data_IF_280858961500
#
_entry.id   IF_280858961500
#
_cell.length_a   1.000
_cell.length_b   1.000
_cell.length_c   1.000
_cell.angle_alpha   90.00
_cell.angle_beta   90.00
_cell.angle_gamma   90.00
#
_symmetry.space_group_name_H-M   'P 1'
#
loop_
_entity.id
_entity.type
_entity.pdbx_description
1 polymer ?
#
# COMPACT_ATOMS: atom_id res chain seq x y z
N UNK A 1 -13.66 36.11 21.08
CA UNK A 1 -12.16 35.44 21.77
C UNK A 1 -12.02 34.73 22.47
N UNK A 2 -12.88 34.19 23.32
CA UNK A 2 -12.38 32.95 24.09
C UNK A 2 -12.33 31.69 23.32
N UNK A 3 -13.01 31.55 22.34
CA UNK A 3 -13.17 30.48 21.50
C UNK A 3 -11.57 30.19 20.41
N UNK A 4 -11.43 31.25 20.29
CA UNK A 4 -10.36 30.86 19.40
C UNK A 4 -9.07 30.37 20.38
N UNK A 5 -8.80 31.16 21.80
CA UNK A 5 -7.50 30.92 22.36
C UNK A 5 -7.92 29.34 23.00
N UNK A 6 -9.37 28.61 22.97
CA UNK A 6 -9.09 26.96 23.24
C UNK A 6 -8.87 26.51 21.99
N UNK A 7 -9.06 26.44 20.86
CA UNK A 7 -8.56 25.84 19.98
C UNK A 7 -6.89 25.78 19.12
N UNK A 8 -6.33 26.93 20.18
CA UNK A 8 -4.86 27.15 19.66
C UNK A 8 -4.49 26.26 21.28
N UNK A 9 -5.14 26.26 22.41
CA UNK A 9 -4.39 25.70 23.28
C UNK A 9 -4.74 24.12 22.84
N UNK A 10 -5.88 23.61 22.27
CA UNK A 10 -5.58 22.26 21.69
C UNK A 10 -4.73 22.06 20.73
N UNK A 11 -4.48 22.61 19.61
CA UNK A 11 -3.33 22.50 19.25
C UNK A 11 -1.78 22.62 19.43
N UNK A 12 -1.40 23.18 20.42
CA UNK A 12 -0.66 23.27 21.08
C UNK A 12 -0.34 21.96 22.55
N UNK A 13 -1.43 21.64 22.52
CA UNK A 13 -1.50 20.04 23.38
C UNK A 13 -0.89 18.89 22.40
N UNK A 14 -1.73 19.36 21.21
CA UNK A 14 -2.19 18.15 20.16
C UNK A 14 -0.23 17.85 19.77
N UNK A 15 0.71 19.58 19.46
CA UNK A 15 1.76 19.46 19.32
C UNK A 15 2.96 19.09 19.88
N UNK A 16 2.71 19.22 21.58
CA UNK A 16 3.73 18.82 22.31
C UNK A 16 3.15 17.46 22.70
N UNK A 17 2.18 16.56 22.49
CA UNK A 17 1.91 15.44 22.97
C UNK A 17 2.84 14.70 21.32
N UNK A 18 2.82 15.58 20.17
CA UNK A 18 3.17 14.99 19.30
C UNK A 18 5.26 14.55 19.10
N UNK A 19 5.59 15.72 19.87
CA UNK A 19 7.17 16.07 20.12
C UNK A 19 7.34 15.43 21.50
N UNK A 20 6.64 14.80 22.30
CA UNK A 20 6.75 14.37 23.31
C UNK A 20 7.10 12.79 23.69
N UNK A 21 6.10 12.63 22.37
CA UNK A 21 6.16 10.92 22.59
C UNK A 21 6.61 10.92 20.98
N UNK A 22 8.38 10.38 21.40
CA UNK A 22 9.27 10.09 20.53
C UNK A 22 9.08 8.75 19.48
N UNK A 23 8.32 8.47 18.81
CA UNK A 23 7.81 7.85 17.78
C UNK A 23 8.37 6.70 17.24
N UNK A 24 9.63 7.59 17.14
CA UNK A 24 11.15 6.82 17.17
C UNK A 24 11.00 5.63 17.63
N UNK A 25 10.90 5.66 19.17
CA UNK A 25 11.17 4.31 19.45
C UNK A 25 10.61 3.05 19.57
N UNK A 26 9.25 3.06 18.59
CA UNK A 26 8.01 2.34 18.13
C UNK A 26 8.98 2.14 16.85
N UNK A 27 9.27 2.75 15.79
CA UNK A 27 9.62 2.21 14.66
C UNK A 27 11.00 1.63 14.70
N UNK A 28 12.01 1.66 16.20
CA UNK A 28 12.95 1.39 16.63
C UNK A 28 12.37 -0.31 17.42
N UNK A 29 11.48 -0.28 18.12
CA UNK A 29 10.93 -1.85 18.74
C UNK A 29 10.87 -2.67 17.63
N UNK A 30 9.79 -1.44 16.69
CA UNK A 30 9.36 -2.60 15.23
C UNK A 30 10.65 -3.31 14.24
N UNK A 31 11.71 -2.19 14.15
CA UNK A 31 12.88 -2.77 13.81
C UNK A 31 13.63 -3.97 14.60
N UNK A 32 13.74 -3.75 15.49
CA UNK A 32 14.18 -4.96 16.81
C UNK A 32 13.65 -6.02 16.60
N UNK A 33 11.89 -6.11 16.20
CA UNK A 33 11.08 -7.08 16.66
C UNK A 33 11.20 -7.97 14.97
N UNK A 34 11.01 -6.98 13.96
CA UNK A 34 11.37 -7.57 13.15
C UNK A 34 13.29 -8.08 12.84
N UNK A 35 14.30 -7.78 13.11
CA UNK A 35 15.26 -8.78 12.99
C UNK A 35 15.30 -9.82 13.70
N UNK A 36 15.35 -9.61 15.30
CA UNK A 36 14.70 -10.83 16.09
C UNK A 36 13.85 -11.75 15.51
N UNK A 37 13.34 -11.46 15.24
CA UNK A 37 11.94 -12.66 14.45
C UNK A 37 12.21 -13.62 13.45
N UNK A 38 12.99 -12.40 12.41
CA UNK A 38 13.87 -12.90 11.49
C UNK A 38 14.81 -13.99 11.64
N UNK A 39 15.98 -13.62 12.86
CA UNK A 39 16.88 -14.70 13.37
C UNK A 39 16.29 -15.92 14.04
N UNK A 40 15.18 -15.52 14.98
CA UNK A 40 14.84 -16.47 15.20
C UNK A 40 14.23 -17.83 14.41
N UNK A 41 12.89 -16.48 13.06
CA UNK A 41 12.99 -17.85 12.20
C UNK A 41 13.78 -19.05 11.49
N UNK A 42 15.15 -17.82 11.35
CA UNK A 42 16.45 -18.46 10.81
C UNK A 42 16.75 -19.62 11.80
N UNK A 43 16.43 -19.61 12.91
CA UNK A 43 16.95 -20.52 13.79
C UNK A 43 16.32 -21.87 14.48
N UNK A 44 15.15 -21.64 14.17
CA UNK A 44 14.13 -22.78 14.33
C UNK A 44 13.29 -23.36 13.33
N UNK A 45 13.31 -22.59 12.07
CA UNK A 45 12.97 -23.03 10.79
C UNK A 45 13.40 -23.90 9.98
N UNK A 46 13.84 -24.81 9.65
CA UNK A 46 14.96 -25.24 8.74
C UNK A 46 14.42 -24.52 6.91
N UNK A 47 13.04 -24.15 6.63
CA UNK A 47 12.73 -23.66 4.89
C UNK A 47 13.22 -22.47 5.17
N UNK A 48 13.74 -21.45 6.09
CA UNK A 48 13.78 -20.23 6.19
C UNK A 48 15.37 -20.32 6.28
N UNK A 49 16.32 -21.56 6.75
CA UNK A 49 17.46 -21.57 6.27
C UNK A 49 17.52 -21.73 4.44
N UNK A 50 17.18 -22.80 3.98
CA UNK A 50 17.07 -23.30 2.95
C UNK A 50 16.42 -22.19 1.78
N UNK A 51 15.47 -20.99 1.78
CA UNK A 51 15.78 -19.88 1.13
C UNK A 51 16.72 -19.10 1.42
N UNK A 52 17.27 -18.77 2.49
CA UNK A 52 18.61 -17.71 2.96
C UNK A 52 19.53 -18.22 1.83
N UNK A 53 19.81 -19.78 2.07
CA UNK A 53 20.90 -20.48 1.59
C UNK A 53 21.01 -20.07 -0.19
N UNK A 54 19.44 -20.53 -0.66
CA UNK A 54 19.21 -20.11 -2.17
C UNK A 54 19.74 -19.14 -2.90
N UNK A 55 19.21 -17.79 -1.85
CA UNK A 55 19.59 -16.34 -2.16
C UNK A 55 20.77 -15.95 -2.07
N UNK A 56 21.82 -17.11 -1.16
CA UNK A 56 22.74 -16.31 -0.75
C UNK A 56 24.07 -17.20 -1.88
N UNK A 57 23.96 -18.48 -2.25
CA UNK A 57 24.11 -19.43 -3.20
C UNK A 57 23.58 -20.24 -3.89
N UNK A 58 22.64 -19.68 -4.50
CA UNK A 58 22.00 -20.21 -5.50
C UNK A 58 22.04 -20.93 -6.39
N UNK A 59 23.42 -21.35 -7.07
CA UNK A 59 24.59 -22.30 -7.71
C UNK A 59 24.79 -23.46 -7.15
N UNK A 60 24.75 -23.59 -5.45
CA UNK A 60 25.30 -24.70 -5.06
C UNK A 60 24.66 -25.82 -5.14
N UNK A 61 23.36 -25.81 -5.31
CA UNK A 61 22.38 -27.11 -5.25
C UNK A 61 21.34 -26.52 -6.65
N UNK A 62 21.76 -26.34 -7.87
CA UNK A 62 20.63 -26.38 -8.64
C UNK A 62 19.35 -26.90 -8.98
N UNK A 63 19.18 -28.10 -8.52
CA UNK A 63 17.93 -28.83 -8.70
C UNK A 63 17.36 -28.11 -7.58
N UNK A 64 17.69 -27.62 -6.42
CA UNK A 64 16.59 -26.98 -5.65
C UNK A 64 16.40 -25.65 -6.15
N UNK A 65 17.81 -25.24 -6.46
CA UNK A 65 17.27 -23.56 -6.52
C UNK A 65 16.79 -23.34 -8.27
N UNK A 66 16.59 -24.31 -9.09
CA UNK A 66 16.18 -24.06 -10.65
C UNK A 66 15.12 -23.29 -10.98
N UNK A 67 13.89 -23.00 -9.86
CA UNK A 67 13.20 -22.11 -10.27
C UNK A 67 13.96 -20.71 -10.15
N UNK A 68 14.69 -20.40 -9.15
CA UNK A 68 15.23 -19.16 -9.09
C UNK A 68 16.30 -18.72 -10.33
N UNK A 69 17.06 -19.18 -10.85
CA UNK A 69 18.17 -19.72 -11.33
C UNK A 69 17.35 -19.51 -12.94
N UNK A 70 16.44 -20.11 -13.59
CA UNK A 70 15.72 -19.83 -14.92
C UNK A 70 14.84 -18.35 -14.49
N UNK A 71 14.32 -18.41 -13.58
CA UNK A 71 13.78 -16.54 -13.14
C UNK A 71 15.04 -15.85 -13.48
N UNK A 72 16.23 -16.01 -13.18
CA UNK A 72 17.27 -15.13 -13.34
C UNK A 72 17.80 -15.20 -15.02
N UNK A 73 17.70 -16.05 -15.52
CA UNK A 73 18.15 -15.90 -17.24
C UNK A 73 16.85 -15.58 -17.68
N UNK A 74 15.20 -15.73 -17.56
CA UNK A 74 14.53 -15.00 -18.33
C UNK A 74 14.62 -13.64 -18.15
N UNK A 75 14.78 -13.11 -16.92
CA UNK A 75 14.88 -11.72 -16.73
C UNK A 75 16.44 -11.18 -17.75
N UNK A 76 17.75 -11.44 -17.81
CA UNK A 76 18.35 -11.49 -18.52
C UNK A 76 18.80 -11.40 -20.21
N UNK A 77 17.97 -12.62 -20.35
CA UNK A 77 17.39 -13.02 -22.05
C UNK A 77 15.99 -11.89 -22.85
N UNK A 78 15.59 -11.37 -21.28
CA UNK A 78 15.04 -10.00 -21.72
C UNK A 78 15.50 -8.30 -22.44
N UNK A 79 16.50 -8.63 -21.30
CA UNK A 79 17.38 -7.24 -21.34
C UNK A 79 16.65 -5.90 -21.49
N UNK A 80 16.88 -4.46 -22.43
CA UNK A 80 16.34 -3.71 -21.67
C UNK A 80 15.01 -3.74 -22.67
N UNK A 81 14.82 -4.21 -23.81
CA UNK A 81 13.45 -4.04 -25.01
C UNK A 81 12.72 -5.28 -24.74
N UNK A 82 13.34 -6.40 -24.10
CA UNK A 82 12.54 -7.81 -24.02
C UNK A 82 12.29 -8.57 -25.80
N UNK A 83 12.22 -9.89 -25.43
CA UNK A 83 11.81 -10.55 -26.67
C UNK A 83 11.17 -10.30 -27.85
N UNK A 84 9.99 -10.01 -27.07
CA UNK A 84 8.90 -9.89 -27.84
C UNK A 84 7.18 -10.35 -27.04
N UNK A 85 6.38 -9.86 -27.44
CA UNK A 85 5.36 -10.11 -26.53
C UNK A 85 4.60 -11.55 -27.26
N UNK A 86 4.63 -12.95 -26.42
CA UNK A 86 4.87 -14.46 -26.85
C UNK A 86 5.60 -14.69 -27.44
N UNK A 87 6.84 -14.43 -27.48
CA UNK A 87 7.93 -15.14 -27.73
C UNK A 87 8.85 -15.15 -26.54
N UNK A 88 8.79 -14.88 -25.00
CA UNK A 88 9.19 -15.87 -24.05
C UNK A 88 9.15 -16.99 -23.86
N UNK A 89 9.82 -17.62 -23.81
CA UNK A 89 9.93 -19.17 -22.57
C UNK A 89 9.31 -19.27 -21.08
N UNK A 90 7.99 -18.11 -20.26
CA UNK A 90 7.87 -18.43 -19.55
C UNK A 90 7.40 -20.08 -18.81
N UNK A 91 7.39 -20.81 -19.61
CA UNK A 91 7.36 -22.67 -19.37
C UNK A 91 8.76 -23.28 -19.04
N UNK A 92 9.63 -22.21 -19.16
CA UNK A 92 10.57 -22.53 -18.28
C UNK A 92 10.64 -22.72 -17.05
N UNK A 93 10.23 -21.67 -16.27
CA UNK A 93 10.30 -21.23 -15.12
C UNK A 93 8.88 -21.69 -14.29
N UNK A 94 9.01 -22.73 -13.47
CA UNK A 94 8.26 -23.69 -13.13
C UNK A 94 7.33 -22.62 -11.67
N UNK A 95 6.17 -22.59 -11.86
CA UNK A 95 5.12 -21.58 -11.47
C UNK A 95 5.09 -19.93 -11.42
N UNK A 96 5.77 -19.82 -13.00
CA UNK A 96 5.74 -18.36 -13.92
C UNK A 96 4.72 -17.59 -13.62
N UNK A 97 3.11 -18.39 -13.81
CA UNK A 97 1.94 -17.88 -13.84
C UNK A 97 1.76 -17.19 -12.66
N UNK A 98 2.26 -17.84 -11.34
CA UNK A 98 1.88 -17.29 -9.44
C UNK A 98 3.33 -16.35 -9.16
N UNK A 99 3.99 -16.73 -8.46
CA UNK A 99 5.37 -16.33 -7.43
C UNK A 99 6.56 -15.12 -8.99
N UNK A 100 6.18 -15.61 -10.08
CA UNK A 100 7.42 -15.30 -11.07
C UNK A 100 7.20 -14.82 -12.05
N UNK A 101 5.50 -14.08 -12.16
CA UNK A 101 4.87 -13.18 -13.41
C UNK A 101 5.91 -12.22 -13.29
N UNK A 102 6.68 -11.52 -12.66
CA UNK A 102 7.25 -10.48 -12.87
C UNK A 102 8.34 -10.75 -13.53
N UNK A 103 8.95 -12.22 -13.15
CA UNK A 103 10.16 -12.83 -14.65
C UNK A 103 9.51 -13.03 -15.64
N UNK A 104 8.67 -13.20 -16.23
CA UNK A 104 7.95 -13.40 -17.29
C UNK A 104 7.62 -12.17 -18.24
N UNK A 105 6.99 -11.33 -17.64
CA UNK A 105 6.56 -9.66 -17.90
C UNK A 105 8.26 -9.28 -18.71
N UNK A 106 9.72 -9.24 -17.04
CA UNK A 106 10.50 -8.80 -17.56
C UNK A 106 11.41 -9.79 -18.69
N UNK A 107 11.24 -11.06 -18.91
CA UNK A 107 11.45 -11.96 -20.57
C UNK A 107 10.85 -10.94 -21.74
N UNK A 108 9.25 -11.19 -21.97
CA UNK A 108 8.89 -10.72 -22.90
C UNK A 108 9.14 -9.25 -23.22
N UNK A 109 9.04 -8.42 -22.49
CA UNK A 109 8.72 -7.03 -22.69
C UNK A 109 10.27 -5.88 -22.14
N UNK A 110 10.98 -7.06 -21.30
CA UNK A 110 12.23 -6.28 -20.72
C UNK A 110 12.13 -5.49 -19.81
N UNK A 111 13.20 -4.84 -19.29
CA UNK A 111 13.23 -4.24 -17.70
C UNK A 111 12.56 -3.21 -18.12
N UNK A 112 11.56 -2.76 -19.72
CA UNK A 112 11.14 -0.95 -19.19
C UNK A 112 9.74 -1.61 -19.27
N UNK A 113 9.30 -3.21 -19.67
CA UNK A 113 8.15 -3.24 -19.85
C UNK A 113 7.95 -3.72 -17.75
N UNK A 114 8.94 -3.96 -16.89
CA UNK A 114 9.39 -4.43 -15.91
C UNK A 114 8.71 -2.81 -15.25
N UNK A 115 9.04 -2.15 -15.35
CA UNK A 115 9.74 -0.63 -15.09
C UNK A 115 8.16 0.17 -15.06
N UNK A 116 7.91 -0.10 -16.11
CA UNK A 116 6.04 0.27 -16.17
C UNK A 116 5.20 -0.08 -15.34
N UNK A 117 5.13 -2.05 -14.99
CA UNK A 117 4.32 -2.33 -14.16
C UNK A 117 4.72 -1.56 -12.61
N UNK A 118 6.18 -1.70 -11.80
CA UNK A 118 6.42 -0.92 -11.06
C UNK A 118 6.01 0.02 -10.73
N UNK A 119 6.14 0.84 -11.98
CA UNK A 119 5.36 2.34 -11.85
C UNK A 119 4.10 2.55 -11.76
N UNK A 120 3.38 1.81 -12.03
CA UNK A 120 1.66 1.70 -12.24
C UNK A 120 1.48 1.35 -10.71
N UNK A 121 1.90 0.04 -9.75
CA UNK A 121 1.92 0.05 -8.87
C UNK A 121 2.44 1.36 -7.63
N UNK A 122 3.81 2.06 -8.24
CA UNK A 122 3.72 3.07 -7.33
C UNK A 122 2.81 4.22 -7.85
N UNK A 123 2.10 4.57 -8.23
CA UNK A 123 1.01 5.70 -8.78
C UNK A 123 -0.44 4.99 -7.84
N UNK A 124 -0.41 4.13 -7.84
CA UNK A 124 -1.74 3.08 -7.02
C UNK A 124 -1.40 3.70 -5.52
N UNK A 125 -0.02 3.07 -5.26
CA UNK A 125 0.21 3.22 -3.96
C UNK A 125 0.77 4.64 -3.50
N UNK A 126 0.86 5.78 -4.13
CA UNK A 126 1.35 7.01 -3.98
C UNK A 126 -0.79 8.10 -4.24
N UNK A 127 -1.30 7.40 -4.71
CA UNK A 127 -2.71 7.86 -4.79
C UNK A 127 -3.35 7.30 -3.56
N UNK A 128 -3.29 6.32 -2.83
CA UNK A 128 -3.60 5.91 -1.49
C UNK A 128 -3.28 6.62 -0.47
N UNK A 129 -1.89 7.03 -0.75
CA UNK A 129 -1.22 8.01 0.44
C UNK A 129 -1.85 9.10 0.19
N UNK A 130 -1.97 10.08 -0.73
CA UNK A 130 -2.25 11.23 -0.62
C UNK A 130 -4.35 11.22 -0.20
N UNK A 131 -4.76 10.00 -0.58
CA UNK A 131 -6.05 9.69 -0.08
C UNK A 131 -5.79 9.97 1.41
N UNK A 132 -4.82 9.14 2.08
CA UNK A 132 -4.74 9.07 3.62
C UNK A 132 -4.33 10.42 3.97
N UNK A 133 -3.47 11.30 3.66
CA UNK A 133 -3.01 12.69 3.91
C UNK A 133 -4.59 13.58 3.89
N UNK A 134 -5.04 13.08 2.50
CA UNK A 134 -6.30 14.19 2.64
C UNK A 134 -7.76 13.85 3.71
N UNK A 135 -7.30 13.06 4.74
CA UNK A 135 -8.73 12.54 5.20
C UNK A 135 -8.53 13.08 6.33
N UNK A 136 -10.18 13.65 6.70
CA UNK A 136 -9.78 14.65 8.12
C UNK A 136 -10.47 13.54 9.21
N UNK A 137 -10.93 12.28 9.05
CA UNK A 137 -10.94 11.44 10.26
C UNK A 137 -9.84 10.54 10.21
N UNK A 138 -9.06 10.66 11.66
CA UNK A 138 -8.13 9.78 12.24
C UNK A 138 -8.15 8.22 11.80
N UNK A 139 -9.16 7.39 11.96
CA UNK A 139 -9.70 6.09 11.86
C UNK A 139 -9.22 6.22 10.03
N UNK A 140 -9.86 6.50 9.24
CA UNK A 140 -9.93 6.69 7.54
C UNK A 140 -8.56 6.88 7.09
N UNK A 141 -7.85 7.86 8.15
CA UNK A 141 -6.26 8.37 7.28
C UNK A 141 -5.55 7.04 7.68
N UNK A 142 -5.73 6.41 8.72
CA UNK A 142 -4.76 5.45 9.18
C UNK A 142 -4.64 4.31 8.83
N UNK A 143 -6.23 3.54 8.62
CA UNK A 143 -5.95 2.26 7.71
C UNK A 143 -5.90 2.53 6.05
N UNK A 144 -6.17 3.89 5.61
CA UNK A 144 -5.93 3.93 4.22
C UNK A 144 -4.41 3.97 3.81
N UNK A 145 -3.83 4.53 4.83
CA UNK A 145 -2.48 4.21 4.94
C UNK A 145 -1.63 2.78 5.09
N UNK A 146 -2.19 2.29 6.03
CA UNK A 146 -1.63 1.00 6.51
C UNK A 146 -2.21 0.34 5.15
N UNK A 147 -3.63 0.23 4.55
CA UNK A 147 -3.30 -0.48 3.67
C UNK A 147 -2.72 -0.02 2.32
N UNK A 148 -2.36 0.95 2.01
CA UNK A 148 -1.50 0.81 0.62
C UNK A 148 0.17 1.22 0.79
N UNK A 149 0.57 1.10 2.34
CA UNK A 149 2.07 0.67 2.81
C UNK A 149 1.85 -0.70 2.30
N UNK A 150 0.52 -1.48 2.87
CA UNK A 150 0.81 -3.04 2.90
C UNK A 150 1.03 -3.18 1.42
N UNK A 151 0.55 -2.49 0.33
CA UNK A 151 0.65 -2.89 -1.14
C UNK A 151 1.74 -2.99 -1.70
N UNK A 152 2.44 -1.59 -1.62
CA UNK A 152 3.79 -1.23 -1.61
C UNK A 152 4.48 -2.36 -0.65
N UNK A 153 4.32 -2.15 0.20
CA UNK A 153 5.29 -3.58 0.94
C UNK A 153 5.67 -4.76 -0.04
N UNK A 154 4.44 -5.41 0.04
CA UNK A 154 3.97 -6.25 -0.77
C UNK A 154 4.57 -6.75 -2.38
N UNK A 155 4.55 -5.65 -3.32
CA UNK A 155 5.08 -5.26 -4.76
C UNK A 155 6.79 -4.97 -4.07
N UNK A 156 7.09 -4.40 -3.17
CA UNK A 156 8.55 -4.31 -3.02
C UNK A 156 9.09 -5.69 -2.41
N UNK A 157 8.72 -6.76 -1.98
CA UNK A 157 9.32 -7.99 -1.42
C UNK A 157 8.93 -8.68 -2.53
N UNK A 158 8.27 -9.08 -3.84
CA UNK A 158 7.87 -9.60 -5.27
C UNK A 158 9.04 -9.54 -5.98
N UNK A 159 9.04 -8.10 -5.58
CA UNK A 159 10.22 -7.57 -7.38
C UNK A 159 11.82 -8.07 -6.34
N UNK A 160 11.67 -7.65 -4.94
CA UNK A 160 13.49 -7.74 -4.38
C UNK A 160 13.25 -8.90 -4.24
N UNK A 161 12.42 -10.24 -4.20
CA UNK A 161 12.76 -11.65 -4.21
C UNK A 161 13.21 -12.43 -5.52
N UNK A 162 12.57 -11.72 -6.81
CA UNK A 162 12.56 -11.78 -8.16
C UNK A 162 13.72 -11.48 -8.42
N UNK A 163 14.36 -10.15 -8.40
CA UNK A 163 15.74 -9.43 -8.25
C UNK A 163 16.92 -10.05 -7.59
N UNK A 164 16.12 -11.06 -7.11
CA UNK A 164 17.37 -11.56 -5.39
C UNK A 164 17.61 -10.55 -4.81
N UNK A 165 17.13 -8.97 -4.54
CA UNK A 165 17.70 -8.34 -3.60
C UNK A 165 17.11 -8.55 -2.23
N UNK A 166 16.01 -9.41 -2.03
CA UNK A 166 15.55 -9.83 -0.93
C UNK A 166 15.15 -11.60 -1.04
N UNK A 167 15.51 -12.59 -0.25
CA UNK A 167 15.33 -13.72 -0.20
C UNK A 167 13.53 -13.71 -0.87
N UNK A 168 13.50 -14.80 -1.35
CA UNK A 168 12.14 -15.50 -2.61
C UNK A 168 11.20 -15.44 -0.83
N UNK A 169 10.02 -14.23 -1.17
CA UNK A 169 9.12 -14.13 -0.35
C UNK A 169 7.92 -15.89 -0.53
N UNK A 170 7.87 -16.02 -1.87
CA UNK A 170 6.74 -16.33 -2.39
C UNK A 170 5.08 -16.07 -2.25
N UNK A 171 5.14 -14.82 -2.37
CA UNK A 171 3.99 -13.77 -2.27
C UNK A 171 3.60 -13.86 -3.75
N UNK A 172 2.54 -14.04 -4.22
CA UNK A 172 1.83 -13.48 -5.11
C UNK A 172 1.91 -11.92 -5.26
N UNK A 173 2.24 -11.64 -6.84
CA UNK A 173 2.16 -10.15 -7.42
C UNK A 173 0.37 -9.95 -7.58
N UNK A 174 0.03 -8.56 -6.93
CA UNK A 174 -1.08 -8.41 -6.52
C UNK A 174 -1.79 -7.92 -7.99
N UNK A 175 -2.82 -8.29 -8.49
CA UNK A 175 -3.96 -8.08 -9.59
C UNK A 175 -3.17 -9.09 -10.97
N UNK A 176 -1.92 -9.59 -10.79
CA UNK A 176 -1.09 -10.10 -12.01
C UNK A 176 -1.23 -11.71 -11.92
N UNK A 177 -0.66 -11.91 -10.64
CA UNK A 177 -0.56 -13.72 -10.54
C UNK A 177 -1.66 -14.86 -10.61
N UNK A 178 -1.93 -15.73 -10.80
CA UNK A 178 -2.53 -16.55 -10.35
C UNK A 178 -3.18 -17.06 -9.03
N UNK A 179 -4.02 -16.39 -8.07
CA UNK A 179 -3.91 -16.78 -6.84
C UNK A 179 -5.30 -15.93 -6.46
N UNK A 180 -6.56 -16.67 -6.56
CA UNK A 180 -8.10 -16.26 -6.41
C UNK A 180 -8.66 -15.85 -4.90
N UNK A 181 -7.24 -16.15 -3.99
CA UNK A 181 -7.56 -15.50 -2.66
C UNK A 181 -7.13 -14.48 -2.23
N UNK A 182 -5.75 -13.74 -3.06
CA UNK A 182 -4.92 -12.80 -3.30
C UNK A 182 -5.40 -11.56 -4.23
N UNK A 183 -6.31 -12.40 -5.24
CA UNK A 183 -6.73 -11.16 -6.34
C UNK A 183 -7.98 -10.30 -5.27
N UNK A 184 -8.81 -11.53 -4.91
CA UNK A 184 -9.88 -11.06 -4.00
C UNK A 184 -9.84 -9.60 -2.66
N UNK A 185 -8.92 -10.30 -1.63
CA UNK A 185 -8.21 -9.19 -1.15
C UNK A 185 -7.65 -7.48 -1.58
N UNK A 186 -6.94 -7.79 -2.53
CA UNK A 186 -6.11 -6.85 -3.29
C UNK A 186 -7.52 -5.74 -4.03
N UNK A 187 -8.93 -6.13 -4.28
CA UNK A 187 -9.88 -5.70 -4.90
C UNK A 187 -10.67 -4.97 -4.02
N UNK A 188 -10.38 -5.87 -2.54
CA UNK A 188 -10.83 -5.29 -1.03
C UNK A 188 -10.20 -4.09 -0.94
N UNK A 189 -8.95 -4.12 -0.73
CA UNK A 189 -7.92 -2.88 -0.43
C UNK A 189 -8.31 -1.65 -1.15
N UNK A 190 -8.25 -2.11 -2.96
CA UNK A 190 -8.62 -0.71 -3.95
C UNK A 190 -9.52 -0.07 -3.43
N UNK A 191 -10.88 -1.12 -3.54
CA UNK A 191 -12.17 -0.82 -3.12
C UNK A 191 -12.23 0.17 -1.62
N UNK A 192 -11.81 -0.39 -0.57
CA UNK A 192 -11.81 0.64 0.72
C UNK A 192 -11.25 2.05 0.24
N UNK A 193 -10.04 1.78 -0.58
CA UNK A 193 -9.01 3.02 -0.84
C UNK A 193 -9.95 4.22 -1.64
N UNK A 194 -10.90 3.61 -2.03
CA UNK A 194 -11.83 4.08 -3.16
C UNK A 194 -13.01 5.18 -2.64
N UNK A 195 -13.07 4.47 -2.08
CA UNK A 195 -14.61 4.54 -1.08
C UNK A 195 -14.60 6.03 0.22
N UNK A 196 -12.98 5.51 0.76
CA UNK A 196 -12.73 7.05 1.68
C UNK A 196 -11.92 7.90 0.81
N UNK A 197 -11.99 7.69 -0.12
CA UNK A 197 -11.33 8.84 -1.31
C UNK A 197 -12.36 9.73 -1.94
N UNK A 198 -13.91 8.75 -2.27
CA UNK A 198 -15.04 9.58 -2.43
C UNK A 198 -15.01 10.29 -1.30
N UNK A 199 -15.76 9.64 0.00
CA UNK A 199 -16.06 10.48 0.99
C UNK A 199 -15.16 11.43 1.29
N UNK A 200 -13.75 11.69 1.47
CA UNK A 200 -13.43 12.84 1.45
C UNK A 200 -13.73 13.69 0.68
N UNK A 201 -14.18 13.89 -0.33
CA UNK A 201 -14.42 14.81 -1.80
C UNK A 201 -15.77 15.67 -1.62
N UNK A 202 -16.98 14.55 -0.79
CA UNK A 202 -17.67 15.10 -0.45
C UNK A 202 -18.38 16.29 0.20
N UNK A 203 -18.55 17.40 -0.24
CA UNK A 203 -18.54 18.29 0.48
C UNK A 203 -19.32 18.20 1.90
N UNK A 204 -19.55 19.03 2.92
CA UNK A 204 -20.44 18.90 4.48
C UNK A 204 -21.98 19.01 4.29
N UNK A 205 -22.32 19.29 2.87
CA UNK A 205 -23.40 19.92 2.65
C UNK A 205 -24.56 18.78 2.89
N UNK A 206 -24.56 17.70 3.04
CA UNK A 206 -25.43 16.95 3.62
C UNK A 206 -25.39 16.74 4.87
N UNK A 207 -24.90 17.61 5.94
CA UNK A 207 -25.22 17.86 7.55
C UNK A 207 -26.06 19.40 7.50
N UNK A 208 -26.36 20.19 6.50
CA UNK A 208 -27.04 20.80 6.86
C UNK A 208 -28.62 20.90 6.58
N UNK A 209 -28.56 19.41 6.18
CA UNK A 209 -30.06 18.87 5.61
C UNK A 209 -30.72 18.40 6.48
N UNK A 210 -29.97 18.21 7.68
CA UNK A 210 -30.65 16.99 8.65
C UNK A 210 -31.05 18.37 10.38
N UNK A 211 -30.67 19.11 10.06
CA UNK A 211 -31.34 20.02 11.45
C UNK A 211 -32.95 20.57 10.95
N UNK A 212 -34.08 19.75 11.74
CA UNK A 212 -35.34 19.95 11.42
C UNK A 212 -34.90 21.53 11.68
N UNK A 213 -35.46 22.29 10.55
CA UNK A 213 -35.79 23.97 10.74
C UNK A 213 -36.44 23.89 11.88
N UNK A 214 -36.24 24.49 13.16
CA UNK A 214 -36.86 25.24 13.59
C UNK A 214 -37.86 26.27 13.99
N UNK A 215 -39.42 25.62 14.17
CA UNK A 215 -40.66 26.11 13.16
C UNK A 215 -40.74 27.56 14.39
N UNK A 216 -40.03 28.04 15.55
CA UNK A 216 -39.93 28.99 16.07
C UNK A 216 -39.18 30.21 15.46
N UNK A 217 -37.86 29.49 14.50
CA UNK A 217 -37.18 30.49 14.17
C UNK A 217 -37.99 31.59 12.64
N UNK A 218 -39.14 30.28 12.22
CA UNK A 218 -40.11 30.97 11.18
C UNK A 218 -40.92 32.54 11.62
N UNK A 219 -41.01 32.18 13.11
CA UNK A 219 -42.01 32.86 13.63
C UNK A 219 -41.34 34.56 14.03
N UNK A 220 -39.82 34.42 13.87
CA UNK A 220 -39.78 35.65 14.80
C UNK A 220 -39.19 36.67 13.54
N UNK A 221 -39.31 36.36 12.10
CA UNK A 221 -39.06 37.10 11.35
C UNK A 221 -40.63 37.79 10.86
N UNK A 222 -41.73 37.27 11.09
CA UNK A 222 -42.68 38.02 10.87
C UNK A 222 -43.25 39.27 11.55
N UNK A 223 -42.71 39.36 12.34
CA UNK A 223 -43.11 40.82 13.82
C UNK A 223 -42.19 42.08 13.30
N UNK A 224 -41.93 42.84 12.07
CA UNK A 224 -41.86 44.34 12.00
C UNK A 224 -43.05 44.96 12.09
N UNK A 225 -43.35 45.99 12.82
CA UNK A 225 -44.30 46.63 12.64
C UNK A 225 -43.87 47.44 12.24
N UNK A 226 -45.03 47.92 11.24
CA UNK A 226 -44.85 49.18 10.16
C UNK A 226 -45.53 50.16 11.18
N UNK A 227 -44.64 51.05 11.77
CA UNK A 227 -44.81 52.28 12.23
C UNK A 227 -44.46 53.57 11.06
N UNK A 228 -45.79 53.54 10.92
CA UNK A 228 -46.03 55.19 10.52
C UNK A 228 -45.70 56.38 10.67
N UNK A 229 -45.21 57.18 9.88
CA UNK A 229 -45.54 58.63 9.61
C UNK A 229 -46.07 59.49 10.61
N UNK A 230 -45.33 60.49 11.06
CA UNK A 230 -45.99 61.85 11.22
C UNK A 230 -44.57 62.51 11.44
#
# INVERSE_FOLDING_TARGET
>A
LHLSLRRQRQMCIRDRLYLTTERVGWAILGAVSLVGGAALAYAFFGHVRIRFDSWLHPFTDYSQNYQIIQAQFGLAWGGLAGRGWGLGRPGMVPLAWSDFIATSIGEELGVTGLMAVIMMFFILTARGMRTALGCRDEFGKLMVAGLSFTLALQVFAIIGGVTRLLPLTGLTTPFMSQGGSSLVANWIIVAIIMIVSHRNRKPDDDFVATVPADPQAQNATAVIPNGGTR
#
